data_IF_660858398274
#
_entry.id   IF_660858398274
#
_cell.length_a   1.000
_cell.length_b   1.000
_cell.length_c   1.000
_cell.angle_alpha   90.00
_cell.angle_beta   90.00
_cell.angle_gamma   90.00
#
_symmetry.space_group_name_H-M   'P 1'
#
loop_
_entity.id
_entity.type
_entity.pdbx_description
1 polymer ?
#
# COMPACT_ATOMS: atom_id res chain seq x y z
N UNK A 1 19.15 0.72 7.69
CA UNK A 1 19.32 -0.28 8.85
C UNK A 1 19.03 -1.57 9.07
N UNK A 2 19.57 -2.63 9.46
CA UNK A 2 19.24 -3.98 9.55
C UNK A 2 18.63 -4.30 10.14
N UNK A 3 17.54 -4.07 10.60
CA UNK A 3 16.03 -5.12 11.20
C UNK A 3 15.43 -5.73 10.40
N UNK A 4 15.25 -6.67 10.96
CA UNK A 4 14.37 -7.57 10.14
C UNK A 4 13.40 -8.13 11.40
N UNK A 5 12.16 -8.35 10.87
CA UNK A 5 11.29 -8.88 11.93
C UNK A 5 10.00 -9.79 10.59
N UNK A 6 8.99 -10.77 11.35
CA UNK A 6 7.67 -11.24 10.49
C UNK A 6 7.66 -9.80 9.82
N UNK A 7 7.13 -9.57 8.68
CA UNK A 7 6.44 -8.95 8.02
C UNK A 7 5.22 -9.44 7.42
N UNK A 8 4.09 -8.83 7.15
CA UNK A 8 2.40 -9.38 6.67
C UNK A 8 2.83 -9.59 5.34
N UNK A 9 3.21 -8.88 4.62
CA UNK A 9 3.44 -8.20 3.24
C UNK A 9 2.20 -8.17 2.61
N UNK A 10 1.18 -8.08 2.85
CA UNK A 10 -0.20 -7.73 2.45
C UNK A 10 -0.73 -6.95 3.78
N UNK A 11 -0.11 -5.93 4.11
CA UNK A 11 -0.82 -5.58 5.55
C UNK A 11 -1.66 -3.90 5.73
N UNK A 12 -3.37 -4.15 4.91
CA UNK A 12 -3.82 -3.64 4.90
C UNK A 12 -5.28 -3.56 5.35
N UNK A 13 -5.98 -2.86 5.63
CA UNK A 13 -7.34 -2.70 6.81
C UNK A 13 -8.66 -3.90 6.34
N UNK A 14 -8.36 -4.59 4.63
CA UNK A 14 -9.38 -5.38 4.37
C UNK A 14 -9.05 -7.06 5.37
N UNK A 15 -7.44 -6.83 5.42
CA UNK A 15 -6.69 -8.07 6.21
C UNK A 15 -6.95 -7.69 7.72
N UNK A 16 -8.03 -6.84 8.23
CA UNK A 16 -8.16 -6.97 9.71
C UNK A 16 -9.45 -6.85 10.40
N UNK A 17 -9.85 -7.77 11.20
CA UNK A 17 -10.55 -8.16 12.05
C UNK A 17 -11.16 -6.87 13.16
N UNK A 18 -12.15 -5.90 13.22
CA UNK A 18 -12.68 -5.58 13.98
C UNK A 18 -13.19 -5.62 15.02
N UNK A 19 -13.42 -5.23 16.26
CA UNK A 19 -14.49 -5.51 16.77
C UNK A 19 -16.01 -4.80 16.94
N UNK A 20 -17.02 -5.84 17.02
CA UNK A 20 -18.26 -4.94 16.73
C UNK A 20 -18.34 -3.71 17.17
N UNK A 21 -18.59 -2.86 16.65
CA UNK A 21 -18.96 -1.32 17.00
C UNK A 21 -17.58 -0.50 17.61
N UNK A 22 -16.75 -0.81 17.66
CA UNK A 22 -15.19 -0.41 18.11
C UNK A 22 -14.24 -0.55 17.08
N UNK A 23 -13.04 0.09 17.43
CA UNK A 23 -11.78 0.41 16.32
C UNK A 23 -10.40 -0.26 16.48
N UNK A 24 -11.09 -1.62 17.90
CA UNK A 24 -9.46 -2.35 18.25
C UNK A 24 -9.52 -3.37 17.08
N UNK A 25 -8.45 -3.66 16.38
CA UNK A 25 -7.87 -4.91 16.15
C UNK A 25 -7.78 -5.70 16.70
N UNK A 26 -8.72 -6.95 16.32
CA UNK A 26 -8.79 -8.34 16.97
C UNK A 26 -7.89 -9.77 16.39
N UNK A 27 -8.04 -9.36 15.00
CA UNK A 27 -7.23 -10.24 14.24
C UNK A 27 -6.69 -9.66 13.22
N UNK A 28 -5.10 -10.17 12.39
CA UNK A 28 -5.07 -9.68 11.26
C UNK A 28 -5.47 -11.24 10.20
N UNK A 29 -5.61 -10.87 9.09
CA UNK A 29 -6.02 -12.59 7.95
C UNK A 29 -4.83 -12.24 7.16
N UNK A 30 -4.87 -13.38 6.37
CA UNK A 30 -4.10 -13.36 4.77
C UNK A 30 -2.36 -13.66 5.25
N UNK A 31 -2.27 -14.49 5.78
CA UNK A 31 -0.33 -14.60 6.01
C UNK A 31 0.40 -15.13 4.81
N UNK A 32 -0.19 -15.72 3.84
CA UNK A 32 0.03 -16.23 2.70
C UNK A 32 1.57 -15.58 2.09
N UNK A 33 1.79 -14.09 2.29
CA UNK A 33 3.05 -13.60 1.75
C UNK A 33 3.50 -12.75 2.60
N UNK A 34 3.79 -13.53 4.27
CA UNK A 34 4.26 -13.44 5.15
C UNK A 34 5.61 -13.63 5.16
N UNK A 35 6.68 -13.04 5.62
CA UNK A 35 8.13 -13.23 5.19
C UNK A 35 9.41 -12.70 6.49
N UNK A 36 10.55 -13.03 6.64
CA UNK A 36 11.50 -11.87 7.30
C UNK A 36 11.41 -10.81 6.29
N UNK A 37 11.71 -9.70 7.13
CA UNK A 37 11.92 -8.28 6.06
C UNK A 37 11.72 -7.21 7.25
N UNK A 38 12.12 -6.19 6.44
CA UNK A 38 12.34 -4.90 6.91
C UNK A 38 10.66 -4.44 7.27
N UNK A 39 10.26 -4.18 8.81
CA UNK A 39 8.94 -3.57 9.32
C UNK A 39 8.55 -2.17 8.55
N UNK A 40 9.41 -1.66 8.08
CA UNK A 40 8.87 -0.70 7.37
C UNK A 40 8.41 -0.74 5.76
N UNK A 41 7.93 -1.88 5.57
CA UNK A 41 7.76 -2.58 4.06
C UNK A 41 6.59 -2.22 4.67
N UNK A 42 5.88 -2.84 5.23
CA UNK A 42 4.35 -3.12 5.80
C UNK A 42 3.61 -2.22 6.52
N UNK A 43 4.51 -1.05 7.05
CA UNK A 43 3.88 0.16 6.88
C UNK A 43 3.76 1.59 6.04
N UNK A 44 4.73 1.34 4.65
CA UNK A 44 5.29 2.19 3.76
C UNK A 44 3.81 1.23 2.90
N UNK A 45 3.38 -0.15 3.00
CA UNK A 45 2.39 -0.57 2.10
C UNK A 45 1.16 -0.11 2.40
N UNK A 46 0.74 0.22 3.78
CA UNK A 46 -0.50 0.90 4.53
C UNK A 46 -0.27 2.28 3.86
N UNK A 47 0.87 2.63 4.06
CA UNK A 47 0.94 4.38 3.54
C UNK A 47 0.45 4.49 1.72
N UNK A 48 1.15 3.62 0.78
CA UNK A 48 0.61 3.17 -0.35
C UNK A 48 -0.82 3.90 -0.65
N UNK A 49 -1.63 3.41 -0.18
CA UNK A 49 -3.42 3.19 -0.42
C UNK A 49 -3.98 4.96 -0.09
N UNK A 50 -2.61 6.04 0.59
CA UNK A 50 -2.90 7.19 0.73
C UNK A 50 -2.50 7.74 -0.28
N UNK A 51 -1.36 7.44 -1.94
CA UNK A 51 -1.61 8.53 -2.77
C UNK A 51 -1.73 7.06 -3.95
N UNK A 52 -2.45 6.05 -3.89
CA UNK A 52 -3.04 5.29 -5.02
C UNK A 52 -4.52 6.47 -5.16
N UNK A 53 -4.87 6.48 -6.63
CA UNK A 53 -6.06 7.21 -6.83
C UNK A 53 -7.58 6.31 -6.17
N UNK A 54 -8.54 7.75 -5.91
CA UNK A 54 -9.42 7.62 -5.72
C UNK A 54 -10.78 7.56 -7.32
N UNK A 55 -10.77 6.26 -7.10
CA UNK A 55 -11.61 5.83 -8.26
C UNK A 55 -12.44 4.77 -8.42
N UNK A 56 -13.88 4.81 -8.24
CA UNK A 56 -14.93 3.77 -7.72
C UNK A 56 -14.70 2.71 -8.85
N UNK A 57 -14.23 2.80 -10.16
CA UNK A 57 -13.63 1.78 -11.22
C UNK A 57 -12.78 0.97 -10.62
N UNK A 58 -11.64 0.69 -9.60
CA UNK A 58 -11.02 0.18 -9.28
C UNK A 58 -11.44 -0.51 -8.16
N UNK A 59 -12.42 -0.79 -7.54
CA UNK A 59 -13.48 -1.43 -7.06
C UNK A 59 -12.25 -1.61 -5.47
N UNK A 60 -11.99 -2.67 -4.82
CA UNK A 60 -10.79 -2.68 -3.66
C UNK A 60 -9.34 -2.51 -4.15
N UNK A 61 -9.62 -1.67 -5.21
CA UNK A 61 -7.84 -1.09 -5.62
C UNK A 61 -8.17 0.24 -5.36
N UNK A 62 -9.01 0.51 -5.14
CA UNK A 62 -9.11 2.44 -5.00
C UNK A 62 -8.52 2.68 -3.56
N UNK A 63 -8.07 3.71 -3.67
CA UNK A 63 -7.16 4.60 -2.85
C UNK A 63 -7.86 5.81 -2.08
N UNK A 64 -7.04 6.60 -1.62
CA UNK A 64 -7.61 7.73 -0.53
C UNK A 64 -6.68 8.98 -1.71
N UNK A 65 -6.25 8.45 -2.08
CA UNK A 65 -5.46 9.94 -3.24
C UNK A 65 -6.37 10.80 -3.68
N UNK A 66 -6.15 12.13 -3.79
CA UNK A 66 -7.20 13.43 -3.96
C UNK A 66 -7.98 13.77 -3.24
N UNK A 67 -7.91 12.78 -2.49
CA UNK A 67 -9.50 12.96 -1.15
C UNK A 67 -8.85 14.17 -0.10
N UNK A 68 -9.67 15.11 0.23
CA UNK A 68 -9.61 16.01 1.40
C UNK A 68 -9.59 14.78 2.74
N UNK A 69 -8.59 13.84 3.27
CA UNK A 69 -8.18 13.34 4.66
C UNK A 69 -8.44 13.89 5.90
N UNK A 70 -8.32 15.13 5.84
CA UNK A 70 -9.07 15.68 7.02
C UNK A 70 -9.75 16.02 7.12
N UNK A 71 -10.57 16.07 6.09
CA UNK A 71 -12.31 16.72 6.63
C UNK A 71 -12.94 15.10 6.77
N UNK A 72 -12.31 13.90 6.47
CA UNK A 72 -12.61 12.85 6.44
C UNK A 72 -12.29 12.38 8.40
N UNK A 73 -11.60 12.85 8.64
CA UNK A 73 -10.45 12.34 9.98
C UNK A 73 -9.70 11.59 9.74
N UNK A 74 -9.02 11.16 8.61
CA UNK A 74 -8.20 10.39 8.22
C UNK A 74 -6.18 11.49 8.63
N UNK A 75 -5.36 10.75 9.43
CA UNK A 75 -4.79 11.61 9.22
C UNK A 75 -3.77 11.62 7.80
N UNK A 76 -2.64 12.87 7.94
CA UNK A 76 -2.01 12.91 6.95
C UNK A 76 -1.11 11.48 6.91
N UNK A 77 -0.10 11.77 5.95
CA UNK A 77 1.24 10.47 6.23
C UNK A 77 2.24 11.08 7.39
N UNK A 78 2.51 12.12 7.32
CA UNK A 78 3.76 12.57 8.06
C UNK A 78 2.94 11.91 9.81
N UNK A 79 1.96 12.51 10.04
CA UNK A 79 0.98 11.93 11.35
C UNK A 79 1.21 10.56 11.67
N UNK A 80 0.61 9.74 10.98
CA UNK A 80 0.78 8.62 10.33
C UNK A 80 1.83 7.74 10.82
N UNK A 81 3.10 8.80 10.23
CA UNK A 81 4.49 7.98 9.92
C UNK A 81 5.11 8.26 11.63
N UNK A 82 4.82 9.22 11.90
CA UNK A 82 5.28 10.13 13.22
C UNK A 82 4.41 9.53 14.63
N UNK A 83 3.35 8.84 14.14
CA UNK A 83 2.53 8.15 15.29
C UNK A 83 3.56 6.52 15.42
N UNK A 84 3.76 6.03 14.60
CA UNK A 84 4.63 4.88 14.16
C UNK A 84 5.77 4.91 15.08
N UNK A 85 6.54 6.13 14.48
CA UNK A 85 7.78 6.30 15.26
C UNK A 85 7.75 6.32 16.60
N UNK A 86 7.12 7.16 16.99
CA UNK A 86 6.56 7.35 19.10
C UNK A 86 6.28 6.26 19.41
N UNK A 87 5.42 4.97 18.62
CA UNK A 87 5.35 3.77 19.34
C UNK A 87 6.65 2.95 19.58
N UNK A 88 7.25 2.92 18.31
CA UNK A 88 8.61 1.95 18.38
C UNK A 88 10.03 2.53 18.94
N UNK A 89 10.30 3.98 19.61
CA UNK A 89 10.85 4.35 19.79
C UNK A 89 11.37 5.19 18.73
N UNK A 90 11.63 5.08 17.84
CA UNK A 90 12.39 6.30 16.48
C UNK A 90 11.85 7.61 16.76
N UNK A 91 12.96 8.17 15.79
CA UNK A 91 12.68 9.75 15.74
C UNK A 91 12.30 9.89 14.68
N UNK A 92 12.73 8.99 12.94
CA UNK A 92 12.13 9.50 12.15
C UNK A 92 12.38 7.85 11.43
N UNK A 93 12.18 7.88 10.30
CA UNK A 93 12.38 6.46 9.27
C UNK A 93 13.06 6.88 8.17
N UNK A 94 14.54 6.93 8.05
CA UNK A 94 15.59 7.11 7.12
C UNK A 94 15.25 6.46 5.69
N UNK A 95 15.06 7.16 4.82
CA UNK A 95 14.88 6.79 3.28
C UNK A 95 13.13 6.43 2.97
N UNK A 96 12.72 7.24 3.75
CA UNK A 96 11.35 6.95 3.64
C UNK A 96 10.28 6.66 2.14
N UNK A 97 10.93 7.52 1.46
CA UNK A 97 10.78 7.35 -0.15
C UNK A 97 10.83 6.42 -0.53
N UNK A 98 12.13 5.41 -0.28
CA UNK A 98 12.39 4.07 -1.14
C UNK A 98 11.30 3.17 -0.82
N UNK A 99 10.81 2.94 0.50
CA UNK A 99 9.89 2.03 1.19
C UNK A 99 8.66 2.24 0.31
N UNK A 100 7.78 3.26 -0.06
CA UNK A 100 6.93 3.73 -0.50
C UNK A 100 7.33 3.10 -1.95
N UNK A 101 8.60 3.90 -3.08
CA UNK A 101 8.62 3.47 -3.69
C UNK A 101 8.49 2.12 -4.54
N UNK A 102 9.33 1.01 -3.29
CA UNK A 102 9.46 -0.36 -3.09
C UNK A 102 8.05 -0.54 -3.69
N UNK A 103 7.14 -0.42 -2.85
CA UNK A 103 6.02 -0.87 -2.45
C UNK A 103 4.93 -0.67 -3.82
N UNK A 104 4.83 0.25 -4.54
CA UNK A 104 4.39 0.96 -5.86
C UNK A 104 5.51 0.00 -6.36
N UNK A 105 6.43 -0.73 -6.51
CA UNK A 105 6.93 -1.12 -8.27
C UNK A 105 6.36 -2.43 -7.47
N UNK A 106 6.62 -3.30 -6.27
CA UNK A 106 5.97 -4.62 -6.16
C UNK A 106 4.32 -4.81 -6.43
N UNK A 107 3.53 -3.39 -6.44
CA UNK A 107 2.33 -3.78 -6.37
C UNK A 107 2.06 -3.47 -8.18
N UNK A 108 3.27 -2.58 -9.04
CA UNK A 108 3.11 -2.55 -9.96
C UNK A 108 3.75 -4.43 -10.99
N UNK A 109 4.13 -5.11 -10.14
CA UNK A 109 4.57 -6.21 -11.18
C UNK A 109 3.49 -6.98 -10.79
N UNK A 110 2.89 -7.09 -9.55
CA UNK A 110 1.48 -7.65 -8.96
C UNK A 110 0.10 -7.08 -10.07
N UNK A 111 0.29 -6.10 -10.37
CA UNK A 111 -1.01 -5.99 -11.58
C UNK A 111 -0.61 -6.64 -13.00
N UNK A 112 0.87 -6.32 -13.25
CA UNK A 112 1.23 -6.78 -14.27
C UNK A 112 0.74 -8.28 -14.96
N UNK A 113 1.64 -8.89 -13.56
CA UNK A 113 0.70 -10.43 -13.87
C UNK A 113 -0.59 -10.39 -13.66
N UNK A 114 -1.44 -10.07 -13.14
CA UNK A 114 -2.81 -10.00 -13.98
C UNK A 114 -3.50 -10.02 -14.82
N UNK A 115 -2.72 -8.52 -15.81
CA UNK A 115 -2.86 -8.36 -17.18
C UNK A 115 -2.40 -9.31 -18.07
N UNK A 116 -1.53 -9.78 -17.27
CA UNK A 116 -0.91 -11.31 -18.28
C UNK A 116 -2.02 -12.50 -18.60
N UNK A 117 -2.37 -12.65 -16.96
CA UNK A 117 -3.60 -13.87 -16.94
C UNK A 117 -4.89 -13.16 -17.61
N UNK A 118 -5.15 -11.83 -17.74
CA UNK A 118 -6.33 -11.17 -18.74
C UNK A 118 -5.89 -11.80 -19.90
N UNK A 119 -4.74 -11.59 -20.88
CA UNK A 119 -4.35 -11.90 -22.09
C UNK A 119 -4.15 -12.86 -22.46
N UNK A 120 -4.27 -14.18 -21.63
CA UNK A 120 -3.81 -15.69 -21.65
C UNK A 120 -5.03 -16.38 -21.19
N UNK A 121 -6.11 -15.29 -21.21
CA UNK A 121 -7.54 -16.11 -20.83
C UNK A 121 -7.78 -16.80 -19.66
N UNK A 122 -6.72 -16.87 -18.60
CA UNK A 122 -6.88 -17.54 -17.41
C UNK A 122 -6.94 -16.54 -16.20
N UNK A 123 -7.37 -15.07 -16.50
CA UNK A 123 -7.80 -14.24 -15.25
C UNK A 123 -8.79 -14.81 -14.91
N UNK A 124 -9.57 -15.27 -13.23
CA UNK A 124 -10.20 -15.23 -12.80
C UNK A 124 -11.64 -14.16 -12.56
N UNK A 125 -11.28 -12.96 -12.71
CA UNK A 125 -11.75 -11.68 -12.30
C UNK A 125 -12.20 -11.29 -13.37
N UNK A 126 -13.17 -10.53 -13.15
CA UNK A 126 -14.14 -9.95 -14.60
C UNK A 126 -13.01 -8.68 -14.56
N UNK A 127 -12.61 -7.97 -13.46
CA UNK A 127 -11.97 -7.05 -13.78
C UNK A 127 -10.39 -7.02 -13.58
N UNK A 128 -10.06 -7.94 -14.13
CA UNK A 128 -8.62 -8.21 -14.45
C UNK A 128 -7.72 -7.01 -15.51
N UNK A 129 -8.55 -6.58 -16.48
CA UNK A 129 -8.43 -5.90 -17.70
C UNK A 129 -8.31 -3.94 -17.01
N UNK A 130 -9.17 -3.75 -15.59
CA UNK A 130 -9.00 -2.64 -14.82
C UNK A 130 -8.09 -2.75 -14.10
N UNK A 131 -7.97 -3.72 -13.65
CA UNK A 131 -6.91 -3.77 -12.44
C UNK A 131 -5.42 -4.15 -13.26
N UNK A 132 -5.10 -4.64 -14.29
CA UNK A 132 -4.05 -4.88 -15.13
C UNK A 132 -3.59 -3.44 -15.51
N UNK A 133 -4.56 -2.10 -16.15
CA UNK A 133 -4.19 -1.02 -16.52
C UNK A 133 -3.76 0.19 -15.46
N UNK A 134 -3.89 -0.45 -13.87
CA UNK A 134 -3.12 0.30 -13.19
C UNK A 134 -1.55 0.43 -13.17
N UNK A 135 -0.88 -0.96 -13.54
CA UNK A 135 0.50 -1.43 -13.42
C UNK A 135 1.36 0.19 -14.08
N UNK A 136 1.02 0.68 -14.98
CA UNK A 136 1.30 2.08 -15.15
C UNK A 136 1.32 3.20 -14.66
N UNK A 137 0.13 3.53 -13.97
CA UNK A 137 -0.07 4.67 -13.11
C UNK A 137 1.00 4.31 -11.77
N UNK A 138 1.13 2.73 -11.30
CA UNK A 138 1.94 2.70 -10.03
C UNK A 138 3.10 2.97 -10.23
N UNK A 139 3.20 2.46 -11.17
CA UNK A 139 5.18 2.22 -11.52
C UNK A 139 5.90 3.49 -12.06
N UNK A 140 5.20 4.93 -12.34
CA UNK A 140 5.13 6.06 -12.21
C UNK A 140 5.09 6.86 -10.89
N UNK A 141 4.34 6.03 -9.94
CA UNK A 141 4.36 6.61 -8.47
C UNK A 141 5.59 6.11 -8.14
N UNK A 142 6.25 4.71 -8.33
CA UNK A 142 6.81 4.19 -7.56
C UNK A 142 8.40 5.16 -8.12
N UNK A 143 8.53 5.66 -9.16
CA UNK A 143 9.51 6.32 -10.00
C UNK A 143 9.84 7.79 -9.50
N UNK A 144 8.79 8.42 -9.02
CA UNK A 144 8.32 9.45 -8.84
C UNK A 144 8.53 9.62 -7.22
N UNK A 145 8.10 8.50 -6.66
CA UNK A 145 9.37 8.63 -4.84
C UNK A 145 10.68 8.35 -5.05
N UNK A 146 10.83 7.81 -5.88
CA UNK A 146 12.04 7.29 -5.93
C UNK A 146 13.33 8.47 -6.17
N UNK A 147 12.92 9.35 -7.35
CA UNK A 147 13.84 10.24 -7.64
C UNK A 147 13.35 11.60 -7.30
N UNK A 148 12.10 11.97 -6.37
CA UNK A 148 12.00 12.98 -5.85
C UNK A 148 11.29 14.27 -7.06
N UNK A 149 11.19 13.50 -8.05
CA UNK A 149 10.41 14.44 -9.36
C UNK A 149 9.26 14.50 -10.01
N UNK A 150 8.42 15.14 -9.16
CA UNK A 150 6.63 15.13 -9.79
C UNK A 150 7.08 15.02 -11.27
N UNK A 151 6.16 14.46 -12.01
CA UNK A 151 5.81 14.33 -13.37
C UNK A 151 4.52 15.36 -13.30
N UNK A 152 4.60 16.41 -14.21
CA UNK A 152 3.33 17.63 -14.19
C UNK A 152 2.53 16.92 -15.29
#
# INVERSE_FOLDING_TARGET
DGRVSLIHGDYRLDNMIFTTGGSRVIALLDWELSTLGHPFSDLAYQCMQLHTPNDPALGNLSGLGGLDRTALGIPTEEEYVASYCARMGLTEIPDWPFYLAFNFFRFTAILQGIMKRYEEGSASSTQALTYGRMARPMAELAIEYLTGEQRL
#
